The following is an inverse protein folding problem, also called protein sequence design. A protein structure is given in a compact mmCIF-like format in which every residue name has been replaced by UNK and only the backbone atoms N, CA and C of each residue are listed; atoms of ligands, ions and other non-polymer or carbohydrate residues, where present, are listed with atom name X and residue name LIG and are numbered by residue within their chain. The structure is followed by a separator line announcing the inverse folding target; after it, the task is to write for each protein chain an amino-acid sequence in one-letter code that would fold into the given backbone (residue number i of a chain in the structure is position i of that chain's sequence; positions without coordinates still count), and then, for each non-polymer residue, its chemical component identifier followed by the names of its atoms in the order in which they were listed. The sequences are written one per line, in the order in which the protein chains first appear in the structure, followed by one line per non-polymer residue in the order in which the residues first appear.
data_IF_746708847793
#
_entry.id   IF_746708847793
#
_cell.length_a   1.000
_cell.length_b   1.000
_cell.length_c   1.000
_cell.angle_alpha   90.00
_cell.angle_beta   90.00
_cell.angle_gamma   90.00
#
_symmetry.space_group_name_H-M   'P 1'
#
loop_
_entity.id
_entity.type
_entity.pdbx_description
1 polymer ?
#
# COMPACT_ATOMS: atom_id res chain seq x y z
N UNK A 1 6.88 10.01 -12.42
CA UNK A 1 6.18 8.27 -11.94
C UNK A 1 8.25 7.71 -11.90
N UNK A 2 8.67 6.92 -10.73
CA UNK A 2 9.70 6.37 -10.83
C UNK A 2 9.38 4.96 -9.91
N UNK A 3 10.04 3.87 -10.75
CA UNK A 3 10.16 2.49 -9.69
C UNK A 3 10.98 2.63 -8.19
N UNK A 4 10.59 2.51 -7.61
CA UNK A 4 11.65 2.77 -6.20
C UNK A 4 10.76 0.83 -5.03
N UNK A 5 11.94 1.29 -4.10
CA UNK A 5 11.89 0.05 -2.88
C UNK A 5 11.89 0.73 -1.44
N UNK A 6 11.57 2.03 -2.20
CA UNK A 6 11.49 2.76 -0.84
C UNK A 6 9.68 2.47 0.68
N UNK A 7 10.21 1.75 1.75
CA UNK A 7 9.18 1.36 2.19
C UNK A 7 8.65 0.50 1.99
N UNK A 8 9.55 -0.64 1.11
CA UNK A 8 8.72 -1.96 0.41
C UNK A 8 7.85 -2.67 1.79
N UNK A 9 8.73 -2.98 2.66
CA UNK A 9 8.06 -3.82 3.82
C UNK A 9 6.40 -3.40 4.11
N UNK A 10 6.74 -1.83 4.63
CA UNK A 10 5.43 -1.60 4.97
C UNK A 10 4.51 -1.50 4.11
N UNK A 11 4.58 -1.27 2.88
CA UNK A 11 3.84 -1.77 2.10
C UNK A 11 3.08 -3.05 1.81
N UNK A 12 4.53 -4.13 1.38
CA UNK A 12 3.74 -5.67 1.56
C UNK A 12 2.73 -5.78 2.78
N UNK A 13 3.44 -4.91 3.67
CA UNK A 13 2.38 -5.49 5.63
C UNK A 13 0.60 -4.52 5.03
N UNK A 14 1.03 -3.42 4.32
CA UNK A 14 -0.66 -2.69 3.97
C UNK A 14 -1.29 -3.73 3.55
N UNK A 15 -0.75 -4.08 1.90
CA UNK A 15 -1.75 -5.06 1.28
C UNK A 15 -2.19 -6.38 1.56
N UNK A 16 -1.01 -6.91 2.42
CA UNK A 16 -1.36 -8.25 3.65
C UNK A 16 -2.73 -7.54 4.67
N UNK A 17 -2.22 -7.12 5.28
CA UNK A 17 -3.90 -6.45 5.89
C UNK A 17 -4.77 -6.20 5.00
N UNK A 18 -4.92 -5.44 4.13
CA UNK A 18 -6.27 -5.24 3.50
C UNK A 18 -6.60 -6.53 2.34
N UNK A 19 -5.75 -7.65 2.00
CA UNK A 19 -6.28 -9.17 1.75
C UNK A 19 -6.99 -10.01 2.93
N UNK A 20 -6.36 -9.26 4.38
CA UNK A 20 -7.51 -9.87 4.97
C UNK A 20 -8.79 -9.55 5.11
N UNK A 21 -9.35 -7.96 4.52
CA UNK A 21 -10.48 -7.69 4.85
C UNK A 21 -10.99 -7.70 3.61
N UNK A 22 -10.21 -7.59 2.41
CA UNK A 22 -10.84 -8.24 1.05
C UNK A 22 -10.26 -9.20 0.71
N UNK A 23 -10.42 -10.22 0.41
CA UNK A 23 -9.61 -11.93 0.00
C UNK A 23 -9.24 -11.62 -1.72
N UNK A 24 -10.18 -10.42 -2.08
CA UNK A 24 -9.68 -10.70 -3.56
C UNK A 24 -8.73 -9.77 -4.39
N UNK A 25 -7.91 -9.39 -3.39
CA UNK A 25 -6.84 -8.11 -3.48
C UNK A 25 -5.40 -8.89 -4.00
N UNK A 26 -5.05 -8.78 -4.63
CA UNK A 26 -3.86 -9.34 -5.16
C UNK A 26 -2.69 -9.20 -4.11
N UNK A 27 -1.59 -10.08 -4.72
CA UNK A 27 -0.51 -9.99 -3.79
C UNK A 27 0.76 -8.50 -4.48
N UNK A 28 1.08 -8.15 -3.84
CA UNK A 28 2.23 -6.98 -4.04
C UNK A 28 3.40 -7.56 -5.04
N UNK A 29 3.13 -6.69 -6.23
CA UNK A 29 4.65 -7.03 -7.04
C UNK A 29 5.34 -6.18 -7.18
N UNK A 30 5.28 -4.64 -7.56
CA UNK A 30 6.07 -3.45 -7.34
C UNK A 30 5.29 -2.10 -6.92
N UNK A 31 6.13 -1.33 -6.46
CA UNK A 31 5.73 0.12 -6.71
C UNK A 31 6.21 0.93 -7.32
N UNK A 32 5.60 2.23 -7.51
CA UNK A 32 6.30 3.20 -8.28
C UNK A 32 5.51 4.49 -7.07
N UNK A 33 7.06 5.51 -7.26
CA UNK A 33 6.27 7.09 -6.37
C UNK A 33 6.36 7.87 -7.49
N UNK A 34 5.22 8.64 -7.20
CA UNK A 34 4.44 9.22 -8.34
C UNK A 34 4.95 11.10 -7.61
N UNK A 35 4.93 12.21 -8.55
CA UNK A 35 5.63 13.42 -8.25
C UNK A 35 4.70 14.24 -7.20
N UNK A 36 3.05 13.27 -6.90
CA UNK A 36 2.48 13.91 -5.78
C UNK A 36 2.76 13.18 -4.45
N UNK A 37 3.63 12.77 -4.24
CA UNK A 37 4.29 11.47 -3.03
C UNK A 37 3.24 10.45 -2.93
N UNK A 38 2.60 10.17 -4.10
CA UNK A 38 1.97 8.97 -3.81
C UNK A 38 2.51 7.46 -4.42
N UNK A 39 2.26 6.69 -3.28
CA UNK A 39 2.90 4.87 -4.31
C UNK A 39 1.76 4.62 -5.08
N UNK A 40 2.06 4.14 -6.48
CA UNK A 40 1.59 3.33 -6.66
C UNK A 40 1.86 2.18 -7.36
N UNK A 41 0.45 0.90 -6.01
CA UNK A 41 1.45 -0.06 -5.89
C UNK A 41 0.37 -1.49 -7.33
N UNK A 42 1.36 -1.99 -7.73
CA UNK A 42 0.94 -2.78 -8.67
C UNK A 42 0.88 -4.49 -8.19
N UNK A 43 -0.31 -4.73 -8.27
CA UNK A 43 -1.08 -6.39 -7.50
C UNK A 43 -0.80 -7.00 -8.40
N UNK A 44 -0.89 -8.49 -8.36
CA UNK A 44 -0.65 -9.37 -9.14
C UNK A 44 -2.09 -10.33 -9.70
N UNK A 45 -3.23 -9.02 -9.58
CA UNK A 45 -4.62 -9.42 -10.14
C UNK A 45 -4.60 -8.35 -11.17
N UNK A 46 -3.62 -8.19 -11.55
CA UNK A 46 -3.29 -6.17 -12.62
C UNK A 46 -4.17 -5.57 -11.85
N UNK A 47 -4.56 -4.97 -10.49
CA UNK A 47 -5.09 -4.07 -10.03
C UNK A 47 -3.93 -3.29 -9.40
N UNK A 48 -4.34 -1.92 -9.51
CA UNK A 48 -3.15 -0.58 -9.06
C UNK A 48 -3.94 -0.12 -7.53
N UNK A 49 -3.51 0.15 -6.87
CA UNK A 49 -3.85 0.42 -5.52
C UNK A 49 -3.29 1.95 -5.76
N UNK A 50 -3.76 3.36 -4.68
CA UNK A 50 -2.39 4.15 -4.69
C UNK A 50 -2.66 4.32 -2.95
N UNK A 51 -1.48 4.28 -2.61
CA UNK A 51 -1.40 4.88 -0.87
C UNK A 51 -0.42 6.30 -0.74
N UNK A 52 -1.02 6.73 -0.23
CA UNK A 52 -0.14 7.94 0.18
C UNK A 52 1.15 7.87 0.99
N UNK A 53 1.67 8.66 0.84
CA UNK A 53 3.42 8.64 1.43
C UNK A 53 3.03 8.58 2.79
N UNK A 54 2.34 9.71 3.30
CA UNK A 54 2.20 10.22 4.56
C UNK A 54 1.40 8.54 5.43
N UNK A 55 -0.09 8.17 4.97
CA UNK A 55 0.46 6.45 5.04
C UNK A 55 0.87 5.63 5.78
N UNK A 56 2.14 5.32 4.29
CA UNK A 56 3.11 4.56 4.82
C UNK A 56 4.19 4.90 5.97
N UNK A 57 4.53 6.01 5.67
CA UNK A 57 5.02 6.80 7.13
C UNK A 57 4.45 6.55 8.27
N UNK A 58 3.29 6.84 8.63
CA UNK A 58 2.73 6.64 9.91
C UNK A 58 2.40 5.32 10.08
N UNK A 59 2.27 4.45 9.65
CA UNK A 59 2.67 3.11 9.65
C UNK A 59 3.82 2.50 9.69
N UNK A 60 4.94 2.76 9.28
CA UNK A 60 5.93 2.78 9.70
C UNK A 60 6.55 3.07 10.66
N UNK A 61 6.01 3.50 11.47
CA UNK A 61 6.30 4.74 12.91
C UNK A 61 5.11 3.87 14.30
N UNK A 62 4.13 3.46 13.39
CA UNK A 62 3.30 3.08 14.40
C UNK A 62 2.12 2.27 13.47
N UNK A 63 2.54 1.05 13.25
CA UNK A 63 1.58 0.12 12.47
C UNK A 63 0.87 -0.36 12.90
N UNK A 64 0.08 -0.11 14.11
CA UNK A 64 -1.01 -0.41 14.80
C UNK A 64 -2.48 0.46 14.89
N UNK A 65 -1.69 1.85 14.08
CA UNK A 65 -2.63 2.87 14.06
C UNK A 65 -3.48 3.03 12.84
N UNK A 66 -3.00 1.87 11.86
CA UNK A 66 -4.33 2.08 10.55
C UNK A 66 -5.29 1.65 11.45
N UNK A 67 -6.58 2.26 10.83
CA UNK A 67 -8.40 2.40 10.75
C UNK A 67 -8.89 1.55 9.51
N UNK A 68 -10.09 0.68 10.29
CA UNK A 68 -10.34 0.16 9.00
C UNK A 68 -10.74 0.93 7.85
N UNK A 69 -10.84 1.89 7.72
CA UNK A 69 -11.26 2.78 7.17
C UNK A 69 -10.47 3.37 5.76
N UNK A 70 -9.03 3.46 5.89
CA UNK A 70 -7.41 3.58 5.62
C UNK A 70 -7.48 2.48 4.96
N UNK A 71 -7.44 1.02 5.50
CA UNK A 71 -7.76 0.14 4.64
C UNK A 71 -8.38 -0.74 3.53
N UNK A 72 -9.92 0.27 3.90
CA UNK A 72 -10.68 0.08 2.68
C UNK A 72 -10.12 1.01 1.46
N UNK A 73 -10.01 2.01 1.70
CA UNK A 73 -9.20 3.15 0.45
C UNK A 73 -8.41 2.47 -0.13
N UNK A 74 -7.50 1.32 0.18
CA UNK A 74 -6.69 0.59 -0.76
C UNK A 74 -7.55 -0.97 -1.17
N UNK A 75 -8.36 -1.15 -0.94
CA UNK A 75 -9.30 -2.47 -0.89
C UNK A 75 -10.25 -1.61 -1.98
#
# INVERSE_FOLDING_TARGET
MHKTTEYTSQIIDLITRAKIINPNLGSYVEHYLNDDFKYSVVLSNNYGVKISRTLVKDFSVMPSVLEKSDIIDIA
#
